data_IF_867136885280
#
_entry.id   IF_867136885280
#
_cell.length_a   1.000
_cell.length_b   1.000
_cell.length_c   1.000
_cell.angle_alpha   90.00
_cell.angle_beta   90.00
_cell.angle_gamma   90.00
#
_symmetry.space_group_name_H-M   'P 1'
#
loop_
_entity.id
_entity.type
_entity.pdbx_description
1 polymer ?
#
# COMPACT_ATOMS: atom_id res chain seq x y z
N UNK A 1 -15.44 -15.64 -6.14
CA UNK A 1 -15.33 -15.87 -7.21
C UNK A 1 -14.09 -16.70 -7.65
N UNK A 2 -12.61 -17.05 -7.17
CA UNK A 2 -12.24 -18.15 -7.09
C UNK A 2 -13.13 -19.97 -7.06
N UNK A 3 -13.98 -19.80 -5.77
CA UNK A 3 -14.25 -21.25 -5.40
C UNK A 3 -15.26 -21.27 -6.69
N UNK A 4 -16.18 -20.50 -7.41
CA UNK A 4 -17.23 -20.69 -8.53
C UNK A 4 -16.00 -21.11 -10.05
N UNK A 5 -14.88 -20.43 -9.93
CA UNK A 5 -13.97 -21.06 -11.35
C UNK A 5 -13.78 -22.16 -10.87
N UNK A 6 -13.13 -22.57 -9.78
CA UNK A 6 -12.45 -24.25 -9.77
C UNK A 6 -14.02 -25.09 -9.28
N UNK A 7 -15.06 -24.32 -9.32
CA UNK A 7 -16.37 -25.48 -9.57
C UNK A 7 -16.42 -25.82 -10.93
N UNK A 8 -16.52 -25.08 -11.76
CA UNK A 8 -16.92 -24.85 -12.67
C UNK A 8 -15.64 -25.75 -14.24
N UNK A 9 -14.32 -25.44 -14.06
CA UNK A 9 -14.02 -26.02 -14.80
C UNK A 9 -13.03 -27.26 -14.20
N UNK A 10 -13.33 -27.50 -12.71
CA UNK A 10 -12.42 -28.53 -11.85
C UNK A 10 -10.78 -28.23 -12.11
N UNK A 11 -10.45 -26.93 -12.38
CA UNK A 11 -9.16 -26.80 -12.34
C UNK A 11 -9.05 -26.08 -11.48
N UNK A 12 -7.55 -26.27 -10.47
CA UNK A 12 -6.41 -25.19 -9.32
C UNK A 12 -5.43 -24.73 -10.51
N UNK A 13 -5.98 -23.47 -10.60
CA UNK A 13 -4.64 -22.66 -11.81
C UNK A 13 -4.77 -21.31 -11.03
N UNK A 14 -3.51 -20.62 -11.51
CA UNK A 14 -3.22 -19.01 -11.30
C UNK A 14 -4.04 -17.97 -12.42
N UNK A 15 -5.55 -18.24 -12.24
CA UNK A 15 -6.53 -17.47 -13.17
C UNK A 15 -6.34 -15.80 -12.41
N UNK A 16 -6.87 -16.46 -10.85
CA UNK A 16 -6.96 -14.85 -10.30
C UNK A 16 -5.90 -14.68 -9.39
N UNK A 17 -5.47 -13.61 -9.16
CA UNK A 17 -4.43 -12.69 -8.23
C UNK A 17 -5.37 -12.40 -7.25
N UNK A 18 -4.35 -12.23 -5.83
CA UNK A 18 -5.45 -11.44 -4.78
C UNK A 18 -5.92 -12.50 -3.86
N UNK A 19 -5.40 -14.08 -4.04
CA UNK A 19 -6.22 -14.81 -3.34
C UNK A 19 -5.51 -15.18 -2.16
N UNK A 20 -6.71 -16.01 -1.08
CA UNK A 20 -5.65 -15.87 0.40
C UNK A 20 -4.70 -16.89 0.32
N UNK A 21 -4.37 -16.24 1.33
CA UNK A 21 -2.47 -16.99 1.68
C UNK A 21 -2.87 -18.91 1.76
N UNK A 22 -3.61 -19.18 2.53
CA UNK A 22 -4.19 -20.73 2.44
C UNK A 22 -4.64 -21.76 1.20
N UNK A 23 -4.96 -20.91 0.06
CA UNK A 23 -5.53 -21.49 -1.20
C UNK A 23 -4.41 -20.02 -2.93
N UNK A 24 -3.05 -20.15 -2.30
CA UNK A 24 -2.29 -19.49 -3.64
C UNK A 24 -2.52 -18.10 -3.36
N UNK A 25 -2.56 -17.45 -2.19
CA UNK A 25 -2.05 -15.88 -2.27
C UNK A 25 -0.87 -15.74 -1.92
N UNK A 26 -0.29 -14.38 -2.20
CA UNK A 26 1.22 -14.09 -2.21
C UNK A 26 0.98 -13.45 -0.94
N UNK A 27 1.90 -13.56 -0.19
CA UNK A 27 2.57 -12.84 0.97
C UNK A 27 2.68 -11.29 0.25
N UNK A 28 2.75 -10.29 1.12
CA UNK A 28 2.82 -8.74 0.78
C UNK A 28 1.74 -8.27 -0.11
N UNK A 29 1.07 -9.19 -0.58
CA UNK A 29 0.22 -8.59 -1.36
C UNK A 29 -0.92 -7.31 -0.77
N UNK A 30 -1.62 -7.46 0.27
CA UNK A 30 -2.44 -6.61 0.72
C UNK A 30 -1.14 -5.35 0.68
N UNK A 31 -0.17 -5.27 0.83
CA UNK A 31 0.93 -3.72 1.03
C UNK A 31 1.66 -3.21 -0.31
N UNK A 32 1.76 -4.43 -1.11
CA UNK A 32 2.54 -4.48 -2.55
C UNK A 32 2.32 -3.03 -3.04
N UNK A 33 1.09 -2.14 -3.00
CA UNK A 33 0.46 -0.94 -3.71
C UNK A 33 1.10 0.45 -2.85
N UNK A 34 1.07 0.28 -1.80
CA UNK A 34 1.26 1.63 -0.82
C UNK A 34 2.73 1.31 -0.48
N UNK A 35 3.47 -0.29 -0.21
CA UNK A 35 4.80 0.00 -0.15
C UNK A 35 5.74 0.74 -1.64
N UNK A 36 5.11 0.18 -2.69
CA UNK A 36 5.43 0.19 -4.37
C UNK A 36 5.97 1.78 -4.16
N UNK A 37 4.67 2.61 -3.83
CA UNK A 37 4.38 3.84 -3.98
C UNK A 37 5.61 4.51 -3.32
N UNK A 38 5.47 4.54 -2.28
CA UNK A 38 6.61 4.79 -1.41
C UNK A 38 8.41 4.35 -2.06
N UNK A 39 8.37 3.65 -2.21
CA UNK A 39 9.56 3.04 -2.69
C UNK A 39 9.77 3.74 -3.52
N UNK A 40 9.41 4.01 -4.53
CA UNK A 40 9.17 4.89 -6.16
C UNK A 40 9.65 6.27 -5.65
N UNK A 41 8.76 6.56 -4.63
CA UNK A 41 8.78 8.25 -4.41
C UNK A 41 10.65 8.51 -3.85
N UNK A 42 10.92 7.26 -2.72
CA UNK A 42 11.95 7.42 -2.19
C UNK A 42 12.85 7.28 -3.28
N UNK A 43 13.06 6.74 -4.22
CA UNK A 43 14.02 6.78 -5.33
C UNK A 43 13.92 8.19 -6.05
N UNK A 44 12.89 9.03 -6.30
CA UNK A 44 12.78 10.76 -7.14
C UNK A 44 13.34 11.32 -6.09
N UNK A 45 13.18 11.15 -4.84
CA UNK A 45 13.55 12.07 -4.18
C UNK A 45 15.18 12.20 -3.86
N UNK A 46 15.81 11.38 -4.11
CA UNK A 46 17.16 10.75 -4.12
C UNK A 46 17.56 11.34 -5.37
N UNK A 47 17.00 11.45 -6.52
CA UNK A 47 17.15 12.11 -7.67
C UNK A 47 17.13 13.24 -8.34
N UNK A 48 16.15 13.73 -7.41
CA UNK A 48 15.93 14.99 -7.17
C UNK A 48 17.07 16.02 -5.82
N UNK A 49 18.08 15.28 -5.36
CA UNK A 49 19.35 15.55 -4.36
C UNK A 49 17.88 16.00 -3.28
N UNK A 50 16.83 15.56 -2.88
CA UNK A 50 16.11 15.67 -1.34
C UNK A 50 16.44 14.85 -0.72
N UNK A 51 17.47 13.48 -0.54
CA UNK A 51 17.74 12.50 0.05
C UNK A 51 16.26 11.39 0.12
N UNK A 52 15.44 11.11 0.93
CA UNK A 52 14.62 10.20 1.50
C UNK A 52 13.73 10.53 2.33
N UNK A 53 13.30 9.49 2.96
CA UNK A 53 11.55 9.90 3.75
C UNK A 53 11.84 10.68 5.23
N UNK A 54 13.19 10.16 5.43
CA UNK A 54 13.69 10.67 7.30
C UNK A 54 13.28 12.69 6.94
N UNK A 55 12.09 12.59 8.22
CA UNK A 55 11.90 13.91 8.91
C UNK A 55 11.08 14.68 7.84
N UNK A 56 10.61 13.92 6.54
CA UNK A 56 9.63 14.77 6.11
C UNK A 56 8.33 14.42 6.20
N UNK A 57 7.64 15.79 6.31
CA UNK A 57 6.11 15.69 6.77
C UNK A 57 5.15 15.30 5.17
N UNK A 58 4.61 14.20 5.27
CA UNK A 58 4.03 13.36 4.26
C UNK A 58 2.36 13.30 4.64
N UNK A 59 1.77 14.09 3.58
CA UNK A 59 0.30 13.82 3.61
C UNK A 59 -0.48 13.11 2.65
N UNK A 60 -1.37 12.12 3.14
CA UNK A 60 -1.43 10.99 2.54
C UNK A 60 -3.35 11.37 2.65
N UNK A 61 -4.06 10.95 1.09
CA UNK A 61 -4.92 11.28 1.58
C UNK A 61 -5.48 9.71 1.29
N UNK A 62 -7.17 9.02 1.33
CA UNK A 62 -7.77 7.77 1.70
C UNK A 62 -7.49 7.31 2.35
N UNK A 63 -8.31 6.21 3.31
CA UNK A 63 -7.95 5.79 4.26
C UNK A 63 -8.04 3.75 4.21
N UNK A 64 -8.46 3.93 2.84
CA UNK A 64 -7.93 2.13 2.25
C UNK A 64 -6.37 1.44 2.07
N UNK A 65 -6.88 0.58 1.84
CA UNK A 65 -5.84 -0.67 1.47
C UNK A 65 -3.74 0.08 1.46
N UNK A 66 -4.21 0.93 -0.02
CA UNK A 66 -3.17 1.61 -0.44
C UNK A 66 -2.77 2.69 0.32
N UNK A 67 -3.54 3.35 1.11
CA UNK A 67 -2.87 4.74 1.59
C UNK A 67 -2.50 3.97 2.99
N UNK A 68 -2.92 3.53 3.96
CA UNK A 68 -2.88 2.62 4.84
C UNK A 68 -1.00 2.19 4.81
N UNK A 69 -0.79 1.13 4.08
CA UNK A 69 0.55 0.85 3.68
C UNK A 69 1.53 1.56 3.16
N UNK A 70 1.05 2.79 2.62
CA UNK A 70 1.71 3.90 2.19
C UNK A 70 2.35 4.63 3.51
N UNK A 71 1.43 4.96 4.35
CA UNK A 71 1.68 5.55 5.43
C UNK A 71 2.92 4.79 6.60
N UNK A 72 2.46 3.57 6.69
CA UNK A 72 2.97 2.68 7.70
C UNK A 72 4.63 2.36 6.60
N UNK A 73 4.65 2.83 5.57
CA UNK A 73 6.31 2.57 4.78
C UNK A 73 6.56 3.99 4.83
N UNK A 74 6.35 5.02 4.97
CA UNK A 74 6.67 5.94 4.72
C UNK A 74 7.36 6.10 6.15
N UNK A 75 6.31 6.09 7.69
CA UNK A 75 6.56 6.05 8.80
C UNK A 75 8.16 4.89 9.12
N UNK A 76 7.88 3.93 8.86
CA UNK A 76 8.94 3.09 8.99
C UNK A 76 10.65 3.39 7.96
N UNK A 77 10.08 4.64 7.18
CA UNK A 77 11.20 5.19 7.07
C UNK A 77 11.99 6.56 7.01
N UNK A 78 11.10 6.66 8.49
CA UNK A 78 11.33 8.45 9.04
C UNK A 78 10.22 9.20 8.68
N UNK A 79 9.42 9.32 8.23
CA UNK A 79 8.40 10.47 7.89
C UNK A 79 7.57 10.42 9.16
N UNK A 80 6.87 11.79 8.94
CA UNK A 80 5.81 11.98 9.89
C UNK A 80 4.98 11.97 9.32
N UNK A 81 3.58 11.44 8.91
CA UNK A 81 2.32 10.49 8.34
C UNK A 81 1.33 11.78 9.23
N UNK A 82 1.42 13.04 8.12
CA UNK A 82 0.17 14.27 9.03
C UNK A 82 -1.11 14.21 8.81
N UNK A 83 -1.76 13.29 7.42
CA UNK A 83 -2.84 13.08 7.10
C UNK A 83 -3.44 11.86 7.26
N UNK A 84 -4.66 11.39 7.13
CA UNK A 84 -5.55 10.05 6.30
C UNK A 84 -6.80 10.94 5.65
N UNK A 85 -7.18 10.81 4.99
CA UNK A 85 -8.86 10.87 4.31
C UNK A 85 -9.61 9.76 4.30
N UNK A 86 -11.49 9.69 4.09
CA UNK A 86 -12.09 9.43 3.30
C UNK A 86 -13.00 9.95 2.50
N UNK A 87 -14.23 9.61 2.25
CA UNK A 87 -15.01 11.16 1.52
C UNK A 87 -15.89 11.62 2.22
N UNK A 88 -15.64 12.05 3.52
CA UNK A 88 -16.56 12.81 4.22
C UNK A 88 -15.45 13.92 4.93
N UNK A 89 -14.23 13.11 4.74
CA UNK A 89 -12.96 14.83 5.23
C UNK A 89 -11.78 13.89 5.62
N UNK A 90 -10.51 14.88 6.18
CA UNK A 90 -9.64 14.27 6.17
C UNK A 90 -9.26 14.41 7.94
N UNK A 91 -8.78 13.49 8.64
CA UNK A 91 -7.67 13.76 9.88
C UNK A 91 -6.47 14.12 9.59
N UNK A 92 -6.38 15.28 9.97
CA UNK A 92 -5.01 16.23 10.26
C UNK A 92 -4.37 16.05 11.87
N UNK A 93 -3.09 15.63 11.73
CA UNK A 93 -2.34 15.25 12.81
C UNK A 93 -1.42 15.91 13.15
N UNK A 94 -1.90 17.69 13.90
CA UNK A 94 -0.96 18.35 14.28
C UNK A 94 0.19 17.81 15.49
N UNK A 95 1.24 17.49 14.85
CA UNK A 95 2.63 16.91 15.68
C UNK A 95 3.40 18.37 15.41
#
# INVERSE_FOLDING_TARGET
>A
MFGAYRQARRLWEGVLTGKGLAWGGSLMRPEATGYGLVYYVQHMLRYAGHGGFADKRVAISGSGNVAQFAALKAMALGASVVSLSDSQGALVATT
#
